data_IF_118577001594
#
_entry.id   IF_118577001594
#
_cell.length_a   1.000
_cell.length_b   1.000
_cell.length_c   1.000
_cell.angle_alpha   90.00
_cell.angle_beta   90.00
_cell.angle_gamma   90.00
#
_symmetry.space_group_name_H-M   'P 1'
#
loop_
_entity.id
_entity.type
_entity.pdbx_description
1 polymer ?
#
# COMPACT_ATOMS: atom_id res chain seq x y z
N UNK A 1 -7.16 -3.21 31.62
CA UNK A 1 -6.27 -2.33 32.22
C UNK A 1 -4.86 -2.30 32.01
N UNK A 2 -4.63 -1.39 31.37
CA UNK A 2 -3.06 -1.42 31.15
C UNK A 2 -1.99 -1.97 30.41
N UNK A 3 -2.24 -2.03 28.90
CA UNK A 3 -1.27 -2.62 27.81
C UNK A 3 -0.06 -1.79 28.54
N UNK A 4 1.14 -2.70 28.38
CA UNK A 4 2.44 -1.79 28.96
C UNK A 4 3.39 -1.89 27.50
N UNK A 5 3.81 -0.60 27.72
CA UNK A 5 5.03 -0.01 26.60
C UNK A 5 6.43 -0.65 26.61
N UNK A 6 6.80 -1.09 25.80
CA UNK A 6 8.25 -1.69 25.36
C UNK A 6 8.58 -0.84 24.23
N UNK A 7 9.75 -0.03 24.72
CA UNK A 7 10.75 1.24 23.86
C UNK A 7 11.05 0.06 23.10
N UNK A 8 11.34 0.94 21.74
CA UNK A 8 12.32 0.43 20.42
C UNK A 8 12.15 -0.65 19.38
N UNK A 9 10.65 -1.04 19.48
CA UNK A 9 10.34 -2.47 18.33
C UNK A 9 9.30 -2.20 17.98
N UNK A 10 8.81 -2.17 16.70
CA UNK A 10 7.74 -2.24 15.04
C UNK A 10 6.96 -3.52 16.23
N UNK A 11 6.20 -3.67 17.20
CA UNK A 11 5.75 -4.91 17.99
C UNK A 11 4.85 -4.36 19.14
N UNK A 12 3.30 -5.73 18.94
CA UNK A 12 2.83 -4.96 20.22
C UNK A 12 2.90 -6.51 20.83
N UNK A 13 2.11 -6.41 21.97
CA UNK A 13 1.90 -7.35 22.98
C UNK A 13 0.72 -8.00 22.45
N UNK A 14 0.49 -9.24 22.42
CA UNK A 14 -0.77 -9.87 22.01
C UNK A 14 -1.71 -10.39 23.72
N UNK A 15 -2.99 -10.85 23.33
CA UNK A 15 -3.63 -11.27 24.99
C UNK A 15 -2.40 -11.99 25.62
N UNK A 16 -2.01 -12.86 25.77
CA UNK A 16 -1.06 -13.87 26.02
C UNK A 16 0.62 -13.28 26.75
N UNK A 17 0.99 -11.73 26.08
CA UNK A 17 1.76 -11.39 26.41
C UNK A 17 3.07 -11.62 25.41
N UNK A 18 2.55 -12.23 24.28
CA UNK A 18 3.60 -12.36 23.06
C UNK A 18 3.89 -11.01 21.98
N UNK A 19 5.12 -10.30 21.93
CA UNK A 19 5.59 -9.63 21.06
C UNK A 19 4.98 -10.05 19.77
N UNK A 20 4.03 -9.42 19.07
CA UNK A 20 3.49 -9.52 17.46
C UNK A 20 4.81 -8.34 16.64
N UNK A 21 5.82 -9.15 16.08
CA UNK A 21 6.31 -7.76 14.52
C UNK A 21 5.06 -7.21 13.76
N UNK A 22 5.64 -5.99 14.01
CA UNK A 22 4.88 -5.11 12.54
C UNK A 22 5.33 -4.85 11.55
N UNK A 23 4.91 -5.09 10.10
CA UNK A 23 5.72 -4.66 9.15
C UNK A 23 5.35 -3.28 8.39
N UNK A 24 5.66 -2.76 7.34
CA UNK A 24 4.94 -1.82 7.12
C UNK A 24 4.78 -2.40 5.40
N UNK A 25 3.78 -1.93 4.83
CA UNK A 25 3.47 -1.99 3.44
C UNK A 25 2.55 -1.26 2.88
N UNK A 26 3.89 -0.15 1.87
CA UNK A 26 3.51 0.70 1.36
C UNK A 26 2.87 0.66 -0.07
N UNK A 27 1.04 0.71 -0.06
CA UNK A 27 0.50 0.53 -1.34
C UNK A 27 0.18 2.03 -1.68
N UNK A 28 0.33 1.94 -2.84
CA UNK A 28 -0.27 3.01 -4.28
C UNK A 28 -1.31 2.89 -5.70
N UNK A 29 -1.84 3.24 -5.79
CA UNK A 29 -2.64 3.01 -7.33
C UNK A 29 -2.86 3.42 -8.31
N UNK A 30 -3.38 3.07 -9.26
CA UNK A 30 -3.62 4.08 -10.52
C UNK A 30 -5.58 3.90 -10.19
N UNK A 31 -5.96 4.83 -11.11
CA UNK A 31 -7.35 4.45 -11.19
C UNK A 31 -8.14 5.66 -12.17
N UNK A 32 -9.04 5.22 -12.39
CA UNK A 32 -9.97 6.01 -13.83
C UNK A 32 -10.49 7.35 -13.71
N UNK A 33 -10.82 7.72 -12.66
CA UNK A 33 -11.32 9.12 -11.95
C UNK A 33 -11.62 9.41 -10.91
N UNK A 34 -11.66 10.61 -10.16
CA UNK A 34 -11.81 10.41 -8.40
C UNK A 34 -13.71 10.27 -8.62
N UNK A 35 -14.50 11.00 -9.44
CA UNK A 35 -16.11 10.62 -9.34
C UNK A 35 -16.23 9.10 -9.32
N UNK A 36 -15.47 8.13 -9.92
CA UNK A 36 -16.01 6.41 -9.61
C UNK A 36 -14.71 5.69 -10.02
N UNK A 37 -13.36 6.01 -8.80
CA UNK A 37 -12.30 5.37 -9.17
C UNK A 37 -12.63 3.65 -9.10
N UNK A 38 -11.87 3.26 -10.10
CA UNK A 38 -11.74 1.95 -10.58
C UNK A 38 -10.35 1.43 -10.78
N UNK A 39 -9.87 0.36 -10.32
CA UNK A 39 -8.27 0.35 -10.02
C UNK A 39 -7.99 -0.42 -11.77
N UNK A 40 -6.82 0.43 -12.16
CA UNK A 40 -6.22 0.02 -13.49
C UNK A 40 -4.69 -0.57 -12.97
N UNK A 41 -4.14 -0.21 -11.82
CA UNK A 41 -2.91 -1.03 -11.27
C UNK A 41 -2.59 -0.94 -9.84
N UNK A 42 -1.82 -1.52 -8.89
CA UNK A 42 -1.46 -1.32 -7.99
C UNK A 42 -0.04 -1.36 -7.36
N UNK A 43 0.78 -1.06 -6.88
CA UNK A 43 2.48 -1.06 -6.62
C UNK A 43 1.96 -1.03 -5.21
N UNK A 44 2.73 -2.21 -4.37
CA UNK A 44 3.03 -2.23 -3.00
C UNK A 44 4.50 -2.51 -3.03
N UNK A 45 5.46 -2.44 -1.80
CA UNK A 45 6.53 -2.72 -1.41
C UNK A 45 6.45 -2.49 0.48
N UNK A 46 7.42 -3.68 0.76
CA UNK A 46 7.72 -3.99 2.47
C UNK A 46 8.92 -2.99 2.45
N UNK A 47 9.02 -2.91 3.41
CA UNK A 47 10.32 -2.48 4.30
C UNK A 47 11.34 -2.97 4.57
N UNK A 48 11.13 -4.35 3.75
CA UNK A 48 12.66 -5.41 3.36
C UNK A 48 12.94 -5.25 2.18
N UNK A 49 12.31 -4.40 0.74
CA UNK A 49 12.85 -3.92 -0.52
C UNK A 49 12.05 -5.12 -1.10
N UNK A 50 11.13 -6.09 -0.79
CA UNK A 50 10.27 -6.93 -1.38
C UNK A 50 8.67 -5.85 -2.00
N UNK A 51 8.41 -6.22 -3.13
CA UNK A 51 7.46 -5.44 -4.27
C UNK A 51 6.79 -6.36 -5.09
N UNK A 52 5.52 -5.26 -5.17
CA UNK A 52 4.56 -6.07 -6.27
C UNK A 52 4.23 -4.97 -6.80
N UNK A 53 3.72 -5.52 -8.36
CA UNK A 53 3.22 -4.86 -9.10
C UNK A 53 2.33 -5.71 -9.48
N UNK A 54 0.76 -5.13 -10.09
CA UNK A 54 -0.34 -5.63 -10.89
C UNK A 54 -1.12 -4.88 -11.92
N UNK A 55 -1.27 -4.98 -12.68
CA UNK A 55 -2.20 -4.15 -13.37
C UNK A 55 -3.85 -4.77 -13.81
N UNK A 56 -4.59 -4.44 -14.17
CA UNK A 56 -6.12 -4.38 -14.53
C UNK A 56 -6.52 -3.85 -15.33
N UNK A 57 -7.59 -4.45 -16.77
CA UNK A 57 -8.12 -3.56 -17.36
C UNK A 57 -9.39 -3.10 -16.95
N UNK A 58 -9.81 -2.15 -17.38
CA UNK A 58 -11.23 -1.84 -17.77
C UNK A 58 -11.52 -0.74 -18.72
N UNK A 59 -12.46 -0.86 -19.38
CA UNK A 59 -13.08 -0.15 -20.31
C UNK A 59 -12.86 0.92 -20.33
N UNK A 60 -12.06 1.52 -21.69
CA UNK A 60 -11.57 2.43 -21.85
C UNK A 60 -12.35 4.15 -21.74
N UNK A 61 -13.64 4.29 -21.92
CA UNK A 61 -14.64 4.58 -21.63
C UNK A 61 -14.52 5.31 -20.25
N UNK A 62 -14.24 5.06 -19.39
CA UNK A 62 -13.99 5.43 -18.14
C UNK A 62 -13.10 5.96 -17.89
N UNK A 63 -11.63 6.27 -18.80
CA UNK A 63 -10.68 6.79 -18.07
C UNK A 63 -11.17 8.45 -18.15
N UNK A 64 -10.60 8.76 -17.38
CA UNK A 64 -10.11 10.55 -17.13
C UNK A 64 -9.42 11.14 -18.50
N UNK A 65 -9.38 12.19 -18.71
CA UNK A 65 -8.39 12.75 -19.91
C UNK A 65 -6.58 12.62 -19.13
N UNK A 66 -6.97 12.89 -17.62
CA UNK A 66 -5.58 12.82 -17.07
C UNK A 66 -4.97 11.15 -17.12
N UNK A 67 -5.73 10.33 -16.72
CA UNK A 67 -5.31 9.02 -17.12
C UNK A 67 -4.94 8.71 -18.40
N UNK A 68 -5.83 8.92 -19.61
CA UNK A 68 -5.27 8.65 -21.17
C UNK A 68 -3.87 9.32 -21.63
N UNK A 69 -3.69 10.65 -20.73
CA UNK A 69 -2.00 11.52 -20.75
C UNK A 69 -1.38 10.59 -19.80
N UNK A 70 -1.66 10.87 -18.65
CA UNK A 70 -0.31 10.23 -18.19
C UNK A 70 -0.30 8.69 -17.40
N UNK A 71 -1.37 7.66 -17.04
CA UNK A 71 -1.52 6.83 -16.76
C UNK A 71 -1.17 6.05 -17.73
N UNK A 72 -1.88 5.85 -19.11
CA UNK A 72 -2.15 4.56 -20.43
C UNK A 72 -0.62 4.59 -20.99
N UNK A 73 -0.44 5.41 -21.21
CA UNK A 73 1.06 5.10 -21.30
C UNK A 73 2.22 4.50 -20.73
N UNK A 74 1.82 4.55 -19.47
CA UNK A 74 2.80 3.24 -18.56
C UNK A 74 2.38 2.11 -18.33
N UNK A 75 1.10 1.59 -19.11
CA UNK A 75 0.41 -0.08 -18.56
C UNK A 75 0.76 -0.81 -19.54
N UNK A 76 1.19 -1.50 -19.39
CA UNK A 76 1.03 -2.53 -20.27
C UNK A 76 2.94 -2.91 -20.87
N UNK A 77 3.58 -2.41 -20.25
CA UNK A 77 4.69 -2.40 -20.48
C UNK A 77 5.31 -4.29 -19.76
N UNK A 78 4.74 -4.50 -18.58
CA UNK A 78 4.91 -5.71 -17.97
C UNK A 78 4.10 -6.58 -18.11
N UNK A 79 3.72 -7.39 -19.12
CA UNK A 79 3.06 -8.50 -19.67
C UNK A 79 2.90 -9.76 -18.31
N UNK A 80 3.64 -9.86 -17.55
CA UNK A 80 3.42 -11.12 -16.25
C UNK A 80 3.07 -10.51 -15.25
N UNK A 81 2.53 -8.90 -15.58
CA UNK A 81 1.62 -8.09 -14.36
C UNK A 81 0.47 -7.88 -14.55
N UNK A 82 -0.08 -8.34 -16.14
CA UNK A 82 -1.51 -7.77 -15.92
C UNK A 82 -2.22 -9.43 -15.60
N UNK A 83 -3.21 -8.40 -14.95
CA UNK A 83 -4.06 -9.91 -14.27
C UNK A 83 -5.25 -9.95 -15.47
N UNK A 84 -6.10 -11.02 -15.98
CA UNK A 84 -6.70 -11.33 -16.71
C UNK A 84 -8.08 -10.84 -16.14
N UNK A 85 -8.26 -10.90 -14.85
CA UNK A 85 -9.67 -11.02 -13.75
C UNK A 85 -9.34 -10.39 -12.60
N UNK A 86 -10.36 -9.55 -11.82
CA UNK A 86 -10.10 -9.55 -10.42
C UNK A 86 -9.91 -10.27 -8.92
N UNK A 87 -10.40 -12.15 -9.91
CA UNK A 87 -9.90 -13.27 -9.07
C UNK A 87 -8.63 -13.10 -9.01
N UNK A 88 -7.95 -13.14 -9.93
CA UNK A 88 -6.41 -13.47 -10.73
C UNK A 88 -5.49 -12.56 -9.14
N UNK A 89 -6.18 -11.09 -9.76
CA UNK A 89 -6.12 -9.79 -9.31
C UNK A 89 -5.98 -10.39 -7.38
N UNK A 90 -7.11 -10.44 -6.67
CA UNK A 90 -7.49 -10.28 -5.12
C UNK A 90 -6.35 -12.30 -5.31
N UNK A 91 -5.94 -13.19 -5.51
CA UNK A 91 -5.37 -13.84 -5.47
C UNK A 91 -3.90 -13.86 -5.24
N UNK A 92 -3.15 -12.86 -6.32
CA UNK A 92 -1.88 -12.65 -6.53
C UNK A 92 -1.59 -11.61 -5.27
N UNK A 93 -2.22 -10.72 -5.23
CA UNK A 93 -2.35 -9.90 -3.59
C UNK A 93 -2.23 -10.34 -2.56
N UNK A 94 -3.21 -11.36 -2.49
CA UNK A 94 -3.29 -12.05 -0.61
C UNK A 94 -1.76 -13.51 -0.85
N UNK A 95 -1.56 -14.15 -1.99
CA UNK A 95 -0.19 -14.56 -1.72
C UNK A 95 0.95 -13.78 -0.80
N UNK A 96 1.11 -12.14 -2.14
CA UNK A 96 2.25 -11.72 -1.69
C UNK A 96 1.83 -10.59 -0.30
N UNK A 97 0.48 -10.78 0.60
CA UNK A 97 0.22 -9.81 1.66
C UNK A 97 1.06 -11.25 2.67
N UNK A 98 0.85 -12.54 2.21
CA UNK A 98 0.91 -13.42 3.31
C UNK A 98 2.32 -13.61 3.23
N UNK A 99 3.12 -13.62 2.12
CA UNK A 99 4.48 -13.95 2.44
C UNK A 99 5.12 -12.97 3.19
N UNK A 100 5.03 -11.72 3.10
CA UNK A 100 5.45 -10.17 3.79
C UNK A 100 5.02 -10.80 5.22
N UNK A 101 4.38 -11.83 6.08
CA UNK A 101 4.10 -11.95 7.06
C UNK A 101 4.21 -13.56 7.07
N UNK A 102 5.77 -13.97 6.55
CA UNK A 102 5.99 -15.34 7.16
C UNK A 102 6.27 -15.56 8.81
N UNK A 103 6.45 -14.43 9.38
CA UNK A 103 7.15 -14.09 11.23
C UNK A 103 5.37 -14.16 11.56
N UNK A 104 4.52 -14.28 10.90
CA UNK A 104 3.48 -14.36 11.61
C UNK A 104 2.87 -12.89 12.52
N UNK A 105 3.28 -12.04 11.77
CA UNK A 105 3.43 -10.54 12.38
C UNK A 105 1.72 -10.22 11.75
N UNK A 106 1.83 -8.07 12.35
CA UNK A 106 0.87 -7.23 11.55
C UNK A 106 1.60 -6.97 10.45
N UNK A 107 0.36 -6.42 9.49
CA UNK A 107 0.79 -5.75 8.52
C UNK A 107 0.33 -4.44 8.30
N UNK A 108 1.22 -3.17 8.44
CA UNK A 108 0.61 -1.86 8.83
C UNK A 108 0.43 -1.47 7.26
N UNK A 109 -0.79 -1.02 6.27
CA UNK A 109 -0.67 -1.06 5.28
C UNK A 109 -1.11 0.62 5.17
N UNK A 110 -0.02 0.93 4.49
CA UNK A 110 0.31 2.40 4.58
C UNK A 110 -0.07 3.33 3.15
N UNK A 111 -0.97 4.04 2.81
CA UNK A 111 -1.42 5.09 1.82
C UNK A 111 -1.46 5.91 2.16
N UNK A 112 -0.89 6.91 1.24
CA UNK A 112 -1.18 8.20 1.60
C UNK A 112 -2.39 9.04 0.77
N UNK A 113 -3.29 8.17 -0.03
CA UNK A 113 -4.68 8.72 -0.34
C UNK A 113 -5.67 7.48 0.06
N UNK A 114 -6.79 8.30 0.75
CA UNK A 114 -7.73 7.07 1.23
C UNK A 114 -8.38 6.01 0.45
N UNK A 115 -8.92 6.71 -1.19
CA UNK A 115 -8.86 5.69 -1.80
C UNK A 115 -8.12 4.34 -2.80
N UNK A 116 -6.84 4.71 -2.14
CA UNK A 116 -6.42 3.41 -2.70
C UNK A 116 -6.38 3.01 -1.15
N UNK A 117 -6.28 2.71 -0.66
CA UNK A 117 -7.00 2.07 1.11
C UNK A 117 -8.59 0.88 0.09
N UNK A 118 -9.46 1.88 -0.42
CA UNK A 118 -10.96 1.75 -0.89
C UNK A 118 -10.47 0.46 -1.69
N UNK A 119 -9.57 0.99 -2.65
CA UNK A 119 -9.41 0.05 -3.89
C UNK A 119 -8.50 -1.00 -3.78
N UNK A 120 -7.69 -0.67 -2.83
CA UNK A 120 -7.42 -2.38 -2.47
C UNK A 120 -7.90 -3.02 -1.33
N UNK A 121 -9.29 -2.88 -0.94
CA UNK A 121 -10.42 -3.62 -0.22
C UNK A 121 -11.08 -4.49 -1.61
N UNK A 122 -11.38 -3.07 -2.38
CA UNK A 122 -12.43 -3.91 -3.52
C UNK A 122 -11.57 -4.87 -4.38
N UNK A 123 -9.75 -4.48 -4.51
CA UNK A 123 -9.43 -5.65 -5.27
C UNK A 123 -9.07 -7.48 -4.33
N UNK A 124 -9.38 -6.81 -3.02
CA UNK A 124 -9.12 -8.39 -2.19
C UNK A 124 -11.13 -8.60 -2.18
N UNK A 125 -12.22 -8.42 -2.78
CA UNK A 125 -13.49 -8.66 -2.90
C UNK A 125 -14.03 -8.33 -1.42
N UNK A 126 -13.45 -7.01 -1.02
CA UNK A 126 -14.03 -6.74 0.51
C UNK A 126 -13.21 -7.66 1.60
N UNK A 127 -12.72 -8.83 1.08
CA UNK A 127 -12.12 -9.62 2.55
C UNK A 127 -10.47 -9.13 2.62
N UNK A 128 -10.22 -8.17 3.51
CA UNK A 128 -8.83 -7.81 3.93
C UNK A 128 -8.36 -8.84 5.07
N UNK A 129 -7.44 -9.15 4.79
CA UNK A 129 -6.67 -10.09 6.34
C UNK A 129 -7.05 -9.40 7.28
N UNK A 130 -7.88 -9.63 8.09
CA UNK A 130 -7.59 -9.24 10.28
C UNK A 130 -6.56 -9.12 10.64
N UNK A 131 -5.27 -9.09 9.77
CA UNK A 131 -3.81 -9.10 10.06
C UNK A 131 -3.15 -7.84 9.00
N UNK A 132 -3.96 -7.26 8.22
CA UNK A 132 -3.84 -6.01 7.42
C UNK A 132 -4.31 -4.94 8.30
N UNK A 133 -3.57 -3.42 9.05
CA UNK A 133 -4.64 -3.09 9.08
C UNK A 133 -3.86 -1.11 8.44
N UNK A 134 -4.89 -0.11 8.41
CA UNK A 134 -4.72 1.00 7.52
C UNK A 134 -3.97 1.91 8.26
N UNK A 135 -3.20 2.47 7.55
CA UNK A 135 -2.31 3.86 8.21
C UNK A 135 -2.06 4.87 6.92
N UNK A 136 -2.87 5.95 7.25
CA UNK A 136 -2.57 6.96 6.47
C UNK A 136 -1.47 7.72 7.12
N UNK A 137 -0.26 7.83 5.56
CA UNK A 137 0.71 8.67 5.75
C UNK A 137 0.99 9.64 5.01
N UNK A 138 -0.07 10.54 4.14
CA UNK A 138 0.19 11.66 3.55
C UNK A 138 1.20 13.08 4.83
N UNK A 139 0.37 12.87 5.68
CA UNK A 139 1.24 14.23 6.63
C UNK A 139 2.65 13.79 7.32
N UNK A 140 3.20 12.33 7.02
CA UNK A 140 4.65 11.54 7.24
C UNK A 140 5.39 11.24 6.37
N UNK A 141 5.04 11.82 5.30
CA UNK A 141 5.97 12.09 4.00
C UNK A 141 6.88 13.61 3.68
N UNK A 142 8.03 13.31 3.63
CA UNK A 142 8.82 14.03 3.01
C UNK A 142 9.02 14.40 1.55
N UNK A 143 7.96 15.30 1.30
CA UNK A 143 8.09 15.92 -0.10
C UNK A 143 9.27 16.17 -1.13
N UNK A 144 10.49 16.27 -0.40
CA UNK A 144 11.90 16.78 -0.84
C UNK A 144 12.34 15.11 -0.90
N UNK A 145 12.21 14.22 -0.45
CA UNK A 145 12.52 13.23 -0.11
C UNK A 145 12.10 12.51 -1.36
N UNK A 146 10.68 12.39 -1.82
CA UNK A 146 9.82 11.68 -2.56
C UNK A 146 10.62 12.24 -4.09
N UNK A 147 10.49 13.11 -4.26
CA UNK A 147 11.09 14.01 -4.94
C UNK A 147 12.59 13.28 -5.47
N UNK A 148 13.31 13.40 -4.81
CA UNK A 148 14.41 13.37 -4.61
C UNK A 148 14.56 11.92 -5.49
N UNK A 149 13.64 10.60 -4.89
CA UNK A 149 13.49 9.22 -4.92
C UNK A 149 13.07 9.10 -6.92
N UNK A 150 12.09 9.97 -7.13
CA UNK A 150 11.97 10.17 -8.96
C UNK A 150 12.94 10.22 -9.35
N UNK A 151 14.13 11.60 -9.16
CA UNK A 151 14.82 12.18 -10.03
C UNK A 151 16.14 11.17 -10.10
N UNK A 152 16.27 10.41 -8.77
CA UNK A 152 17.47 9.21 -8.70
C UNK A 152 17.07 8.37 -9.51
N UNK A 153 15.99 7.68 -9.37
CA UNK A 153 16.25 6.33 -10.03
C UNK A 153 15.39 7.05 -11.91
N UNK A 154 15.32 7.87 -12.19
CA UNK A 154 14.60 7.63 -13.55
C UNK A 154 13.49 7.42 -13.76
N UNK A 155 12.55 7.22 -12.79
CA UNK A 155 10.80 6.77 -12.59
C UNK A 155 10.27 8.12 -13.07
N UNK A 156 8.97 7.33 -13.98
CA UNK A 156 7.79 8.14 -13.76
C UNK A 156 7.17 8.11 -12.63
N UNK A 157 6.32 9.47 -12.20
CA UNK A 157 5.43 9.72 -11.80
C UNK A 157 4.00 9.03 -12.05
N UNK A 158 2.92 8.84 -11.20
CA UNK A 158 2.01 7.90 -12.00
C UNK A 158 1.88 6.44 -12.29
N UNK A 159 2.76 6.24 -11.61
CA UNK A 159 3.09 5.04 -11.55
C UNK A 159 2.84 4.02 -10.28
N UNK A 160 1.69 3.27 -10.33
CA UNK A 160 1.71 2.67 -8.80
C UNK A 160 2.50 2.12 -7.77
N UNK A 161 3.56 1.02 -8.70
CA UNK A 161 4.69 0.71 -8.36
C UNK A 161 6.14 1.97 -7.50
N UNK A 162 6.30 2.68 -8.43
CA UNK A 162 7.03 3.31 -8.39
C UNK A 162 6.90 4.64 -7.04
N UNK A 163 5.44 4.92 -7.06
CA UNK A 163 4.73 5.85 -5.83
C UNK A 163 4.75 5.28 -5.09
N UNK A 164 4.57 3.80 -4.45
CA UNK A 164 4.34 2.66 -3.67
C UNK A 164 5.90 2.97 -2.72
N UNK A 165 7.05 3.20 -4.10
CA UNK A 165 8.39 2.69 -3.64
C UNK A 165 8.86 4.23 -2.91
N UNK A 166 8.32 5.38 -3.94
CA UNK A 166 8.69 6.70 -3.31
C UNK A 166 7.89 7.11 -2.23
N UNK A 167 6.75 6.55 -1.81
CA UNK A 167 6.26 6.91 -0.41
C UNK A 167 7.07 6.04 0.30
N UNK A 168 7.61 4.77 0.10
CA UNK A 168 8.40 4.44 1.53
C UNK A 168 9.36 4.98 1.49
N UNK A 169 10.16 5.51 0.65
CA UNK A 169 11.26 6.71 0.44
C UNK A 169 11.67 7.52 1.55
N UNK A 170 10.33 8.42 1.24
CA UNK A 170 9.84 9.51 1.94
C UNK A 170 9.07 9.28 3.05
N UNK A 171 8.66 8.19 3.68
CA UNK A 171 8.22 7.92 4.38
C UNK A 171 8.66 8.57 6.11
N UNK A 172 8.66 9.19 7.12
CA UNK A 172 9.29 9.58 8.40
C UNK A 172 8.40 9.54 9.23
N UNK A 173 9.01 8.19 10.04
CA UNK A 173 7.71 7.81 11.38
C UNK A 173 8.20 8.76 12.50
N UNK A 174 7.75 9.75 12.29
CA UNK A 174 7.93 10.86 13.49
C UNK A 174 6.68 10.82 14.08
N UNK A 175 6.00 9.80 14.54
CA UNK A 175 5.59 9.59 15.75
C UNK A 175 6.26 9.66 16.94
N UNK A 176 5.94 10.46 17.91
CA UNK A 176 5.77 10.00 19.18
C UNK A 176 5.39 8.64 19.83
N UNK A 177 5.73 8.34 20.40
CA UNK A 177 5.66 6.37 20.72
C UNK A 177 4.33 6.67 21.70
N UNK A 178 3.42 7.55 21.56
CA UNK A 178 2.55 7.47 21.79
C UNK A 178 0.67 7.54 21.84
N UNK A 179 0.49 7.89 20.17
CA UNK A 179 -1.16 7.76 19.88
C UNK A 179 -1.09 6.31 19.14
N UNK A 180 -0.77 5.42 18.87
CA UNK A 180 -1.20 4.01 18.37
C UNK A 180 -1.90 3.37 19.12
N UNK A 181 -2.32 3.60 20.65
CA UNK A 181 -3.86 3.38 21.61
C UNK A 181 -5.11 4.01 21.05
N UNK A 182 -5.29 4.61 20.42
CA UNK A 182 -6.68 5.63 20.33
C UNK A 182 -7.17 4.72 19.65
N UNK A 183 -6.89 3.36 18.37
CA UNK A 183 -7.88 3.10 17.43
C UNK A 183 -8.25 1.45 17.85
N UNK A 184 -7.73 1.15 18.84
CA UNK A 184 -8.36 -0.70 18.70
C UNK A 184 -8.89 -0.48 20.07
N UNK A 185 -10.03 0.28 20.91
CA UNK A 185 -10.67 -0.01 21.95
C UNK A 185 -11.96 0.16 21.27
N UNK A 186 -13.12 -0.72 21.75
CA UNK A 186 -14.44 -0.70 20.78
C UNK A 186 -15.26 0.41 21.31
#
# INVERSE_FOLDING_TARGET
MALWKSFRVNCYLDWCGKVVPIKRVFVDTEFTSFERPRLLSIGMCSGDGDYFYAEISVPKEEYSEFVRENIVPQLGNEPDKICANGVELAERISVWLALQRADGGLLEVCVDYSTDWDLLKDALGGNVPDWCYQRMIADHLDERMRLEYYSRHNVAEHHALHDALANQYAYQDNLPLTSALDFLCP
#
